data_IF_403794442241
#
_entry.id   IF_403794442241
#
_cell.length_a   1.000
_cell.length_b   1.000
_cell.length_c   1.000
_cell.angle_alpha   90.00
_cell.angle_beta   90.00
_cell.angle_gamma   90.00
#
_symmetry.space_group_name_H-M   'P 1'
#
loop_
_entity.id
_entity.type
_entity.pdbx_description
1 polymer ?
#
# COMPACT_ATOMS: atom_id res chain seq x y z
N UNK A 1 23.17 3.14 0.19
CA UNK A 1 21.76 3.33 -0.36
C UNK A 1 21.26 2.18 0.42
N UNK A 2 19.65 1.97 0.55
CA UNK A 2 19.09 0.53 0.60
C UNK A 2 18.72 0.28 -0.50
N UNK A 3 19.07 -1.47 -0.43
CA UNK A 3 18.37 -1.88 -1.66
C UNK A 3 16.93 -2.24 -1.78
N UNK A 4 16.40 -2.35 -2.47
CA UNK A 4 14.82 -2.26 -2.66
C UNK A 4 14.72 -3.35 -4.01
N UNK A 5 13.76 -4.42 -3.11
CA UNK A 5 12.76 -5.33 -4.34
C UNK A 5 12.24 -4.55 -4.76
N UNK A 6 11.74 -4.64 -6.27
CA UNK A 6 10.81 -4.33 -7.07
C UNK A 6 10.21 -5.17 -7.81
N UNK A 7 9.49 -5.74 -7.64
CA UNK A 7 8.19 -6.86 -8.25
C UNK A 7 7.32 -5.80 -9.08
N UNK A 8 7.41 -6.26 -10.80
CA UNK A 8 6.63 -5.80 -11.81
C UNK A 8 5.75 -5.35 -12.04
N UNK A 9 4.99 -6.35 -11.46
CA UNK A 9 3.50 -6.27 -11.74
C UNK A 9 3.28 -7.74 -12.93
N UNK A 10 1.72 -6.86 -13.09
CA UNK A 10 1.04 -7.25 -14.56
C UNK A 10 2.12 -6.78 -15.39
N UNK A 11 2.78 -7.82 -16.09
CA UNK A 11 3.53 -7.41 -17.43
C UNK A 11 2.37 -6.91 -18.23
N UNK A 12 1.22 -7.16 -18.87
CA UNK A 12 0.71 -6.55 -19.75
C UNK A 12 0.03 -4.85 -19.09
N UNK A 13 0.50 -3.84 -18.10
CA UNK A 13 0.08 -3.51 -17.33
C UNK A 13 0.96 -2.09 -17.35
N UNK A 14 0.66 -1.21 -16.63
CA UNK A 14 1.83 -0.12 -16.51
C UNK A 14 3.05 -0.34 -16.13
N UNK A 15 3.13 -1.28 -15.55
CA UNK A 15 4.31 -1.29 -13.97
C UNK A 15 5.63 -1.28 -14.83
N UNK A 16 6.21 -2.19 -15.93
CA UNK A 16 7.26 -2.05 -16.33
C UNK A 16 7.59 -0.45 -17.15
N UNK A 17 6.52 0.12 -17.74
CA UNK A 17 6.81 1.74 -18.09
C UNK A 17 6.78 2.41 -16.98
N UNK A 18 6.48 2.50 -15.86
CA UNK A 18 6.65 3.32 -15.01
C UNK A 18 8.59 2.87 -14.24
N UNK A 19 8.09 1.27 -14.04
CA UNK A 19 9.88 1.08 -14.10
C UNK A 19 11.16 1.94 -14.25
N UNK A 20 10.81 1.90 -15.89
CA UNK A 20 11.70 1.83 -16.55
C UNK A 20 11.59 3.79 -16.69
N UNK A 21 10.64 4.63 -17.08
CA UNK A 21 10.40 5.80 -16.61
C UNK A 21 11.26 6.54 -15.58
N UNK A 22 11.09 5.70 -13.99
CA UNK A 22 11.66 6.25 -12.99
C UNK A 22 12.88 5.91 -12.51
N UNK A 23 13.34 4.72 -13.48
CA UNK A 23 14.84 4.68 -12.71
C UNK A 23 15.90 5.49 -12.73
N UNK A 24 15.93 6.28 -13.17
CA UNK A 24 16.72 7.45 -13.07
C UNK A 24 16.74 7.93 -11.26
N UNK A 25 15.55 8.64 -11.27
CA UNK A 25 15.16 9.08 -10.00
C UNK A 25 14.74 8.03 -9.09
N UNK A 26 14.48 6.74 -9.23
CA UNK A 26 14.36 5.84 -8.21
C UNK A 26 15.86 5.28 -7.65
N UNK A 27 16.87 5.80 -8.77
CA UNK A 27 18.18 5.11 -8.06
C UNK A 27 19.05 6.00 -7.06
N UNK A 28 18.17 7.38 -7.20
CA UNK A 28 18.92 8.38 -6.42
C UNK A 28 18.76 8.32 -5.13
N UNK A 29 17.55 7.90 -5.22
CA UNK A 29 17.11 7.35 -3.37
C UNK A 29 17.68 5.80 -2.69
N UNK A 30 17.68 5.14 -3.72
CA UNK A 30 17.72 3.51 -3.70
C UNK A 30 19.06 2.81 -4.59
N UNK A 31 19.17 1.51 -3.89
CA UNK A 31 19.74 0.27 -5.06
C UNK A 31 18.74 -0.52 -5.64
N UNK A 32 17.73 -0.29 -6.55
CA UNK A 32 16.66 -0.71 -6.99
C UNK A 32 17.21 -2.30 -7.53
N UNK A 33 16.60 -3.55 -7.34
CA UNK A 33 16.55 -4.76 -7.80
C UNK A 33 14.95 -5.05 -9.19
N UNK A 34 14.85 -5.26 -10.17
CA UNK A 34 13.65 -5.58 -10.72
C UNK A 34 13.49 -6.62 -10.88
N UNK A 35 11.98 -7.67 -10.54
CA UNK A 35 12.42 -8.81 -10.54
C UNK A 35 11.51 -9.20 -12.08
N UNK A 36 12.03 -9.46 -12.51
CA UNK A 36 12.11 -9.30 -14.31
C UNK A 36 12.49 -10.12 -14.81
N UNK A 37 11.97 -11.03 -16.32
CA UNK A 37 13.35 -12.31 -17.16
C UNK A 37 13.59 -10.83 -18.64
N UNK A 38 15.12 -10.93 -18.75
CA UNK A 38 15.53 -10.24 -19.81
C UNK A 38 14.23 -10.40 -20.95
N UNK A 39 13.81 -10.96 -21.06
CA UNK A 39 12.90 -11.32 -22.75
C UNK A 39 11.56 -10.49 -22.24
N UNK A 40 10.91 -10.54 -21.31
CA UNK A 40 10.05 -9.27 -21.29
C UNK A 40 10.66 -8.08 -20.90
N UNK A 41 11.47 -8.17 -20.42
CA UNK A 41 12.36 -6.54 -20.14
C UNK A 41 11.99 -5.82 -21.82
N UNK A 42 13.15 -6.37 -22.16
CA UNK A 42 13.29 -6.25 -23.90
C UNK A 42 12.21 -6.15 -24.83
N UNK A 43 11.34 -7.02 -24.72
CA UNK A 43 9.89 -6.75 -25.58
C UNK A 43 9.25 -5.64 -24.51
N UNK A 44 9.15 -5.74 -23.80
CA UNK A 44 8.54 -4.31 -23.35
C UNK A 44 8.90 -2.78 -23.58
N UNK A 45 10.15 -2.96 -23.14
CA UNK A 45 10.96 -1.39 -24.17
C UNK A 45 10.77 -1.50 -25.23
N UNK A 46 10.71 -2.11 -26.23
CA UNK A 46 10.63 -2.23 -27.60
C UNK A 46 9.04 -1.94 -27.83
N UNK A 47 8.07 -2.33 -27.14
CA UNK A 47 6.69 -2.01 -27.02
C UNK A 47 6.60 -0.69 -27.29
N UNK A 48 7.27 -0.13 -25.97
CA UNK A 48 7.46 1.26 -25.44
C UNK A 48 8.13 2.26 -26.58
N UNK A 49 8.72 1.91 -27.29
CA UNK A 49 10.08 2.85 -27.78
C UNK A 49 10.81 3.18 -26.41
N UNK A 50 11.53 2.59 -25.84
CA UNK A 50 12.11 3.08 -24.83
C UNK A 50 12.99 2.44 -24.65
N UNK A 51 15.15 3.21 -24.18
CA UNK A 51 15.89 2.83 -23.87
C UNK A 51 16.05 2.50 -22.19
N UNK A 52 16.40 1.02 -22.33
CA UNK A 52 16.25 0.49 -21.23
C UNK A 52 18.13 0.87 -20.49
N UNK A 53 18.00 1.99 -18.95
CA UNK A 53 18.87 2.23 -18.45
C UNK A 53 20.28 1.18 -18.72
N UNK A 54 21.28 1.45 -18.70
CA UNK A 54 22.45 0.50 -19.11
C UNK A 54 23.08 -0.13 -17.17
N UNK A 55 22.35 0.73 -16.27
CA UNK A 55 22.38 0.17 -15.44
C UNK A 55 20.86 -0.52 -14.10
N UNK A 56 20.00 -0.33 -15.11
CA UNK A 56 18.73 -1.10 -14.57
C UNK A 56 18.99 -3.01 -14.22
N UNK A 57 19.81 -2.93 -13.33
CA UNK A 57 19.67 -4.36 -12.48
C UNK A 57 18.22 -5.11 -12.13
N UNK A 58 17.95 -6.40 -12.94
CA UNK A 58 17.26 -7.18 -13.12
C UNK A 58 17.28 -7.98 -12.01
N UNK A 59 16.55 -8.95 -11.65
CA UNK A 59 16.76 -10.59 -10.82
C UNK A 59 15.63 -11.50 -11.84
N UNK A 60 16.21 -12.59 -12.16
CA UNK A 60 15.84 -13.11 -13.48
C UNK A 60 14.58 -14.00 -12.85
N UNK A 61 13.39 -13.67 -13.13
CA UNK A 61 12.28 -14.77 -12.68
C UNK A 61 11.19 -14.82 -13.88
N UNK A 62 10.35 -15.61 -13.76
CA UNK A 62 9.59 -16.62 -14.62
C UNK A 62 9.49 -16.42 -15.90
N UNK A 63 8.58 -17.10 -16.80
CA UNK A 63 8.56 -17.46 -17.88
C UNK A 63 8.29 -16.41 -19.04
N UNK A 64 9.15 -17.11 -20.18
CA UNK A 64 9.16 -16.21 -21.35
C UNK A 64 7.75 -16.19 -21.83
N UNK A 65 6.94 -14.96 -22.32
CA UNK A 65 5.99 -15.48 -23.48
C UNK A 65 5.70 -13.88 -23.86
N UNK A 66 4.76 -13.69 -24.68
CA UNK A 66 4.06 -12.55 -25.61
C UNK A 66 3.34 -11.69 -25.05
N UNK A 67 3.74 -10.41 -24.78
CA UNK A 67 3.36 -9.20 -24.21
C UNK A 67 2.08 -8.73 -24.99
N UNK A 68 1.07 -8.85 -24.11
CA UNK A 68 -0.14 -8.11 -24.72
C UNK A 68 -0.82 -6.84 -24.02
N UNK A 69 -0.37 -5.48 -24.41
CA UNK A 69 -0.54 -4.47 -24.00
C UNK A 69 -2.31 -4.80 -23.55
N UNK A 70 -2.54 -4.29 -22.24
CA UNK A 70 -3.73 -3.69 -21.87
C UNK A 70 -4.72 -5.36 -21.51
N UNK A 71 -3.91 -6.85 -21.96
CA UNK A 71 -5.04 -8.11 -21.81
C UNK A 71 -4.86 -8.66 -20.70
N UNK A 72 -6.17 -9.25 -19.87
CA UNK A 72 -6.16 -10.18 -18.71
C UNK A 72 -5.51 -11.36 -19.50
N UNK A 73 -4.28 -12.18 -19.20
CA UNK A 73 -3.84 -13.16 -20.10
C UNK A 73 -3.61 -14.00 -18.74
N UNK A 74 -3.22 -15.85 -18.35
CA UNK A 74 -3.40 -16.34 -17.59
C UNK A 74 -1.30 -16.63 -17.35
N UNK A 75 -0.84 -15.82 -18.22
CA UNK A 75 0.53 -16.01 -18.56
C UNK A 75 1.20 -14.69 -17.79
N UNK A 76 0.45 -13.98 -17.68
CA UNK A 76 0.99 -12.23 -17.59
C UNK A 76 0.32 -12.84 -16.02
N UNK A 77 -0.12 -13.09 -15.56
CA UNK A 77 -0.83 -13.50 -14.27
C UNK A 77 0.24 -14.47 -12.96
N UNK A 78 0.36 -15.26 -13.85
CA UNK A 78 1.69 -16.23 -13.38
C UNK A 78 2.67 -15.65 -13.42
N UNK A 79 3.22 -14.82 -14.08
CA UNK A 79 4.46 -13.99 -14.26
C UNK A 79 4.35 -13.03 -12.74
N UNK A 80 3.73 -12.16 -13.08
CA UNK A 80 3.37 -11.51 -11.92
C UNK A 80 3.34 -11.73 -10.26
N UNK A 81 2.81 -13.15 -10.25
CA UNK A 81 2.87 -13.67 -9.13
C UNK A 81 4.52 -13.85 -8.78
N UNK A 82 4.48 -14.90 -9.37
CA UNK A 82 6.40 -15.09 -9.70
C UNK A 82 7.13 -13.63 -8.92
N UNK A 83 7.04 -12.71 -9.77
CA UNK A 83 7.93 -11.90 -9.56
C UNK A 83 7.51 -11.10 -8.39
N UNK A 84 6.19 -10.66 -7.89
CA UNK A 84 5.94 -10.98 -6.63
C UNK A 84 6.48 -11.70 -5.34
N UNK A 85 6.26 -13.14 -5.56
CA UNK A 85 6.98 -14.21 -4.36
C UNK A 85 8.69 -14.25 -4.71
N UNK A 86 9.04 -13.86 -5.43
CA UNK A 86 10.76 -13.74 -5.43
C UNK A 86 11.46 -12.62 -5.14
N UNK A 87 10.39 -11.69 -5.29
CA UNK A 87 11.19 -10.24 -4.33
C UNK A 87 10.88 -10.24 -3.03
N UNK A 88 9.63 -10.57 -2.91
CA UNK A 88 8.73 -11.42 -1.25
C UNK A 88 9.91 -12.20 -0.47
N UNK A 89 10.67 -13.13 -0.71
CA UNK A 89 11.46 -14.28 -0.37
C UNK A 89 12.61 -13.63 -0.53
N UNK A 90 13.53 -12.62 -1.61
CA UNK A 90 14.56 -11.93 -1.67
C UNK A 90 14.38 -11.07 0.18
N UNK A 91 13.61 -10.19 -0.05
CA UNK A 91 13.66 -9.26 1.03
C UNK A 91 13.34 -10.07 2.30
N UNK A 92 12.43 -11.20 2.22
CA UNK A 92 12.92 -12.29 3.74
C UNK A 92 13.63 -12.79 3.90
N UNK A 93 14.71 -12.63 3.32
CA UNK A 93 16.05 -13.85 3.31
C UNK A 93 16.85 -12.51 3.39
N UNK A 94 16.57 -11.26 4.11
CA UNK A 94 17.71 -10.06 4.63
C UNK A 94 18.68 -9.51 2.91
N UNK A 95 18.07 -10.06 1.53
CA UNK A 95 18.98 -9.66 0.45
C UNK A 95 18.53 -8.44 0.25
N UNK A 96 17.27 -7.56 0.41
CA UNK A 96 16.88 -6.43 0.52
C UNK A 96 16.29 -5.58 1.63
N UNK A 97 16.50 -4.33 1.91
CA UNK A 97 16.00 -3.88 3.24
C UNK A 97 14.14 -3.71 2.63
N UNK A 98 13.90 -3.49 1.93
CA UNK A 98 12.71 -3.54 1.29
C UNK A 98 11.72 -4.19 0.07
N UNK A 99 10.71 -4.13 0.15
CA UNK A 99 10.06 -4.49 -0.86
C UNK A 99 8.61 -3.09 -1.35
N UNK A 100 8.91 -3.33 -2.76
CA UNK A 100 8.30 -2.40 -3.73
C UNK A 100 7.40 -3.13 -4.46
N UNK A 101 5.72 -3.06 -4.51
CA UNK A 101 5.28 -3.54 -5.26
C UNK A 101 4.37 -2.78 -6.42
N UNK A 102 4.77 -2.95 -7.93
CA UNK A 102 4.26 -2.15 -8.73
C UNK A 102 2.41 -3.05 -9.10
N UNK A 103 1.58 -2.62 -9.81
CA UNK A 103 0.48 -2.86 -10.03
C UNK A 103 -0.22 -4.43 -10.48
N UNK A 104 -0.92 -5.16 -9.68
CA UNK A 104 -1.07 -6.38 -10.21
C UNK A 104 -2.52 -6.59 -10.98
N UNK A 105 -2.95 -7.65 -11.83
CA UNK A 105 -4.34 -7.25 -12.44
C UNK A 105 -4.91 -9.00 -11.77
N UNK A 106 -6.11 -8.49 -10.76
CA UNK A 106 -7.11 -9.71 -9.67
C UNK A 106 -7.09 -10.70 -10.97
N UNK A 107 -7.89 -10.40 -11.87
CA UNK A 107 -8.67 -11.52 -13.07
C UNK A 107 -7.98 -12.10 -13.69
N UNK A 108 -6.22 -11.78 -13.58
CA UNK A 108 -4.85 -12.46 -14.43
C UNK A 108 -4.75 -13.39 -13.64
N UNK A 109 -4.54 -13.13 -12.08
CA UNK A 109 -4.29 -14.00 -10.85
C UNK A 109 -5.10 -15.38 -10.72
N UNK A 110 -6.78 -14.70 -10.92
CA UNK A 110 -7.93 -15.70 -10.73
C UNK A 110 -7.43 -17.09 -12.00
N UNK A 111 -7.60 -16.02 -13.68
CA UNK A 111 -7.05 -17.02 -14.57
C UNK A 111 -5.63 -17.71 -14.61
N UNK A 112 -4.83 -17.78 -13.75
CA UNK A 112 -3.26 -18.15 -13.44
C UNK A 112 -3.29 -19.64 -12.52
N UNK A 113 -4.45 -19.90 -11.57
CA UNK A 113 -5.15 -20.23 -10.89
C UNK A 113 -4.55 -20.01 -9.10
N UNK A 114 -4.02 -18.84 -9.48
CA UNK A 114 -3.89 -18.04 -7.76
C UNK A 114 -4.70 -18.47 -6.95
N UNK A 115 -4.43 -18.73 -5.83
CA UNK A 115 -5.30 -18.85 -5.13
C UNK A 115 -5.95 -17.50 -4.22
N UNK A 116 -4.52 -16.08 -4.68
CA UNK A 116 -5.13 -14.73 -3.71
C UNK A 116 -5.49 -13.95 -4.54
N UNK A 117 -6.11 -13.14 -3.76
CA UNK A 117 -7.36 -11.97 -4.25
C UNK A 117 -5.87 -10.24 -4.44
N UNK A 118 -5.07 -10.67 -3.81
CA UNK A 118 -3.86 -9.63 -4.23
C UNK A 118 -3.08 -9.72 -3.05
N UNK A 119 -2.17 -8.54 -3.16
CA UNK A 119 -0.86 -8.66 -2.36
C UNK A 119 -0.66 -8.69 -0.86
N UNK A 120 -2.24 -7.73 -0.31
CA UNK A 120 -2.02 -7.80 1.04
C UNK A 120 -2.64 -9.33 1.58
N UNK A 121 -3.74 -9.66 0.93
CA UNK A 121 -4.42 -11.49 1.36
C UNK A 121 -2.28 -12.35 1.24
N UNK A 122 -1.79 -12.67 0.39
CA UNK A 122 -0.91 -13.31 -0.33
C UNK A 122 0.62 -13.01 1.05
N UNK A 123 0.57 -11.78 1.30
CA UNK A 123 1.13 -11.08 2.25
C UNK A 123 0.99 -11.76 3.55
N UNK A 124 -0.58 -11.92 4.25
CA UNK A 124 -0.99 -12.43 5.52
C UNK A 124 -0.78 -13.98 5.48
N UNK A 125 -0.65 -14.54 4.40
CA UNK A 125 -0.97 -16.06 4.18
C UNK A 125 0.53 -16.68 4.56
N UNK A 126 1.43 -16.03 3.90
CA UNK A 126 2.86 -16.08 3.74
C UNK A 126 4.09 -16.00 5.05
N UNK A 127 3.43 -14.86 5.82
CA UNK A 127 3.95 -14.91 6.93
C UNK A 127 3.44 -14.58 8.47
N UNK A 128 1.49 -15.57 8.15
CA UNK A 128 0.89 -15.61 9.26
C UNK A 128 0.66 -14.36 9.81
N UNK A 129 0.10 -13.76 9.76
CA UNK A 129 0.33 -12.62 9.77
C UNK A 129 -0.79 -11.28 9.62
N UNK A 130 -1.40 -10.69 10.47
CA UNK A 130 -2.68 -9.81 9.79
C UNK A 130 -2.14 -8.32 9.55
N UNK A 131 -1.94 -8.21 8.15
CA UNK A 131 -1.18 -6.32 7.83
C UNK A 131 -2.35 -5.52 7.86
N UNK A 132 -1.50 -4.27 8.47
CA UNK A 132 -2.47 -3.35 8.49
C UNK A 132 -2.33 -2.61 7.70
N UNK A 133 -3.45 -2.21 6.80
CA UNK A 133 -3.25 -1.03 5.47
C UNK A 133 -3.34 0.32 5.82
N UNK A 134 -2.30 0.85 5.24
CA UNK A 134 -2.23 2.31 5.58
C UNK A 134 -2.13 3.03 4.18
N UNK A 135 -3.23 4.15 3.90
CA UNK A 135 -2.67 4.80 2.65
C UNK A 135 -2.54 5.81 2.58
N UNK A 136 -1.92 6.63 1.68
CA UNK A 136 -1.63 7.88 1.58
C UNK A 136 0.00 8.68 1.11
N UNK A 137 0.27 9.67 1.48
CA UNK A 137 1.49 10.34 1.36
C UNK A 137 1.68 11.43 2.49
N UNK A 138 2.86 11.89 2.30
CA UNK A 138 3.47 13.06 3.84
C UNK A 138 2.49 13.66 4.17
N UNK A 139 1.84 14.66 3.46
CA UNK A 139 0.39 15.35 3.77
C UNK A 139 -0.34 14.54 4.12
N UNK A 140 -0.82 13.16 4.08
CA UNK A 140 -1.84 12.42 4.97
C UNK A 140 -1.50 11.18 4.76
N UNK A 141 -1.35 10.43 6.07
CA UNK A 141 -2.06 8.99 6.03
C UNK A 141 -3.06 8.58 6.67
N UNK A 142 -3.56 7.69 5.79
CA UNK A 142 -5.11 7.21 6.69
C UNK A 142 -5.30 5.27 6.76
N UNK A 143 -4.51 5.08 8.08
CA UNK A 143 -4.83 3.45 8.49
C UNK A 143 -6.42 3.10 8.49
N UNK A 144 -6.60 1.41 7.96
CA UNK A 144 -7.85 1.55 8.12
C UNK A 144 -8.25 0.14 8.65
N UNK A 145 -8.93 0.59 9.84
CA UNK A 145 -9.51 -0.56 10.86
C UNK A 145 -10.03 -1.47 10.08
N UNK A 146 -11.01 -1.28 9.67
CA UNK A 146 -11.24 -2.63 8.51
C UNK A 146 -11.12 -2.11 6.99
N UNK A 147 -11.15 -2.75 5.97
CA UNK A 147 -10.82 -2.52 4.64
C UNK A 147 -11.82 -2.94 3.67
N UNK A 148 -11.74 -4.51 2.85
CA UNK A 148 -12.13 -5.28 2.37
C UNK A 148 -13.45 -5.62 2.40
N UNK A 149 -14.59 -4.69 3.76
CA UNK A 149 -15.68 -5.71 4.29
C UNK A 149 -16.94 -4.60 3.95
N UNK A 150 -17.50 -5.38 3.46
CA UNK A 150 -19.07 -4.94 2.93
C UNK A 150 -19.54 -3.62 4.44
N UNK A 151 -19.91 -2.67 3.86
CA UNK A 151 -20.29 -1.35 4.87
C UNK A 151 -21.27 -2.05 5.89
N UNK A 152 -22.51 -2.81 5.86
CA UNK A 152 -23.46 -2.88 6.58
C UNK A 152 -22.41 -4.12 7.51
N UNK A 153 -21.68 -4.31 6.91
CA UNK A 153 -20.87 -5.09 8.35
C UNK A 153 -19.74 -4.25 9.49
N UNK A 154 -19.49 -3.44 8.55
CA UNK A 154 -18.55 -2.66 9.63
C UNK A 154 -18.60 -1.98 11.25
N UNK A 155 -19.98 -1.52 11.59
CA UNK A 155 -20.30 -1.29 12.75
C UNK A 155 -20.23 -2.68 14.01
N UNK A 156 -20.49 -3.81 13.51
CA UNK A 156 -20.38 -4.97 14.65
C UNK A 156 -19.04 -5.58 14.38
N UNK A 157 -18.22 -4.88 13.48
CA UNK A 157 -16.43 -4.61 13.57
C UNK A 157 -16.01 -4.20 15.00
N UNK A 158 -16.55 -2.81 15.58
CA UNK A 158 -16.42 -1.77 15.85
C UNK A 158 -16.51 -2.26 17.46
N UNK A 159 -15.65 -3.36 18.35
CA UNK A 159 -15.24 -3.46 19.37
C UNK A 159 -13.69 -3.02 19.70
N UNK A 160 -14.33 -2.15 21.16
CA UNK A 160 -13.47 -1.79 21.90
C UNK A 160 -11.92 -2.91 22.15
N UNK A 161 -11.99 -3.84 22.51
CA UNK A 161 -10.81 -4.77 22.53
C UNK A 161 -10.10 -4.80 21.14
N UNK A 162 -10.61 -4.89 19.92
CA UNK A 162 -10.13 -5.35 18.68
C UNK A 162 -9.31 -3.94 18.16
N UNK A 163 -10.05 -3.17 18.66
CA UNK A 163 -9.66 -1.99 18.24
C UNK A 163 -8.52 -0.93 19.00
N UNK A 164 -8.37 -1.24 19.94
CA UNK A 164 -7.12 -1.15 21.18
C UNK A 164 -5.92 -1.82 20.83
N UNK A 165 -6.10 -3.05 20.43
CA UNK A 165 -4.79 -4.23 19.76
C UNK A 165 -4.41 -3.18 18.39
N UNK A 166 -5.23 -3.13 18.04
CA UNK A 166 -5.00 -2.44 16.50
C UNK A 166 -4.50 -1.14 16.90
N UNK A 167 -4.62 -0.32 17.79
CA UNK A 167 -3.96 0.93 17.85
C UNK A 167 -2.68 0.61 18.39
N UNK A 168 -2.46 -0.25 19.37
CA UNK A 168 -1.42 -0.59 19.86
C UNK A 168 0.14 -1.23 18.58
N UNK A 169 -1.11 -2.30 18.12
CA UNK A 169 0.51 -2.71 16.68
C UNK A 169 0.55 -1.51 15.71
N UNK A 170 -0.74 -0.88 15.73
CA UNK A 170 -0.59 0.53 14.36
C UNK A 170 0.99 1.20 15.32
N UNK A 171 0.73 2.02 16.40
CA UNK A 171 1.89 3.01 16.87
C UNK A 171 3.05 1.55 16.86
N UNK A 172 2.95 1.01 17.48
CA UNK A 172 4.44 -0.22 17.23
C UNK A 172 4.91 -0.09 15.82
N UNK A 173 4.46 0.08 14.98
CA UNK A 173 4.82 0.02 13.56
C UNK A 173 5.18 1.16 13.26
N UNK A 174 4.49 2.63 13.60
CA UNK A 174 4.71 3.53 12.94
C UNK A 174 5.35 4.66 13.70
N UNK A 175 5.44 4.61 14.95
CA UNK A 175 6.12 5.51 16.23
C UNK A 175 5.17 6.85 15.63
N UNK A 176 3.93 7.06 15.35
CA UNK A 176 3.67 8.63 14.60
C UNK A 176 3.38 9.12 16.32
N UNK A 177 3.44 10.06 16.30
CA UNK A 177 3.29 10.90 18.15
C UNK A 177 2.23 11.66 18.15
N UNK A 178 1.33 11.49 17.35
CA UNK A 178 -0.30 12.22 17.02
C UNK A 178 -0.71 11.49 15.79
N UNK A 179 -1.90 10.43 16.31
CA UNK A 179 -2.53 10.01 15.50
C UNK A 179 -4.18 10.31 15.89
N UNK A 180 -5.09 10.35 14.82
CA UNK A 180 -6.23 11.12 14.62
C UNK A 180 -7.32 10.11 14.79
N UNK A 181 -8.39 9.24 15.79
CA UNK A 181 -8.77 8.43 15.51
C UNK A 181 -10.54 8.80 14.70
N UNK A 182 -10.97 8.27 13.50
CA UNK A 182 -11.98 9.31 13.33
C UNK A 182 -13.47 8.13 13.82
N UNK A 183 -14.16 9.22 14.16
CA UNK A 183 -15.80 8.59 14.89
C UNK A 183 -16.28 7.08 13.53
N UNK A 184 -17.22 6.35 13.69
CA UNK A 184 -18.10 5.62 13.11
C UNK A 184 -18.95 6.19 12.20
N UNK A 185 -19.81 6.85 13.26
CA UNK A 185 -21.15 7.58 12.90
C UNK A 185 -20.89 9.38 12.71
N UNK A 186 -21.67 10.01 11.40
CA UNK A 186 -21.80 10.98 11.78
C UNK A 186 -21.59 12.01 12.72
N UNK A 187 -20.85 12.92 12.83
CA UNK A 187 -20.31 13.91 13.68
C UNK A 187 -20.06 13.13 15.16
N UNK A 188 -19.39 11.89 15.12
CA UNK A 188 -18.84 11.01 15.79
C UNK A 188 -20.00 10.56 17.24
N UNK A 189 -21.12 10.12 16.37
CA UNK A 189 -22.28 10.01 17.13
C UNK A 189 -23.10 10.90 17.95
N UNK A 190 -22.51 12.11 17.80
CA UNK A 190 -23.55 12.97 18.68
C UNK A 190 -23.77 12.90 19.93
N UNK A 191 -23.21 12.36 20.61
CA UNK A 191 -23.29 11.85 22.59
C UNK A 191 -24.03 11.15 22.17
N UNK A 192 -23.95 10.00 21.59
CA UNK A 192 -25.29 8.86 21.64
C UNK A 192 -26.36 9.35 20.87
N UNK A 193 -26.49 10.44 19.97
CA UNK A 193 -28.38 10.33 19.68
C UNK A 193 -28.15 9.66 18.16
N UNK A 194 -27.10 9.77 17.45
CA UNK A 194 -26.71 9.38 16.37
C UNK A 194 -25.71 7.80 16.69
N UNK A 195 -26.31 7.23 17.45
CA UNK A 195 -25.37 5.66 17.76
C UNK A 195 -24.80 5.83 18.49
N UNK A 196 -24.08 4.71 18.96
CA UNK A 196 -23.63 4.97 20.44
C UNK A 196 -21.90 3.89 19.92
N UNK A 197 -21.53 3.47 18.94
CA UNK A 197 -20.56 2.70 18.54
C UNK A 197 -19.50 3.66 18.97
N UNK A 198 -19.25 5.05 19.01
CA UNK A 198 -18.21 5.81 19.55
C UNK A 198 -17.65 5.59 21.21
N UNK A 199 -18.95 5.06 21.88
CA UNK A 199 -18.41 4.15 23.62
C UNK A 199 -17.19 3.38 23.58
N UNK A 200 -17.56 2.31 22.24
CA UNK A 200 -16.28 1.47 21.90
C UNK A 200 -14.88 2.24 21.70
N UNK A 201 -15.05 3.28 20.57
CA UNK A 201 -13.85 3.67 20.22
C UNK A 201 -13.42 4.77 21.31
N UNK A 202 -14.18 5.65 21.89
CA UNK A 202 -13.28 6.13 23.15
C UNK A 202 -12.80 5.03 24.39
N UNK A 203 -13.39 4.03 24.40
CA UNK A 203 -12.64 3.17 25.11
C UNK A 203 -11.33 3.03 24.85
N UNK A 204 -10.69 2.05 23.41
CA UNK A 204 -10.12 1.96 22.82
C UNK A 204 -8.70 2.60 22.90
N UNK A 205 -9.37 4.08 22.75
CA UNK A 205 -8.09 4.91 22.59
C UNK A 205 -7.59 5.37 24.19
N UNK A 206 -8.83 5.71 25.21
CA UNK A 206 -8.01 6.21 26.36
C UNK A 206 -7.26 4.72 26.80
N UNK A 207 -7.64 3.63 26.86
CA UNK A 207 -6.91 2.52 26.91
C UNK A 207 -5.55 2.28 26.21
N UNK A 208 -5.29 2.75 24.74
CA UNK A 208 -4.08 2.63 23.94
C UNK A 208 -3.00 3.75 24.98
N UNK A 209 -3.89 5.14 25.30
CA UNK A 209 -2.96 6.05 25.23
C UNK A 209 -2.51 5.81 26.84
N UNK A 210 -2.98 5.42 27.72
CA UNK A 210 -2.89 4.50 29.23
C UNK A 210 -1.39 4.13 29.20
N UNK A 211 -1.76 2.70 28.45
CA UNK A 211 -0.64 1.53 28.03
C UNK A 211 0.71 2.34 27.58
N UNK A 212 0.37 3.17 26.98
CA UNK A 212 2.02 4.21 26.09
C UNK A 212 1.78 5.16 27.21
N UNK A 213 1.72 5.02 28.09
CA UNK A 213 2.19 6.49 29.48
C UNK A 213 2.25 7.58 28.52
N UNK A 214 1.76 8.35 27.26
CA UNK A 214 1.17 8.79 26.33
C UNK A 214 -0.18 9.50 25.46
N UNK A 215 -0.05 10.63 25.14
CA UNK A 215 -1.15 10.82 24.48
C UNK A 215 -1.03 10.93 23.10
N UNK A 216 -0.24 9.52 22.65
CA UNK A 216 -0.85 9.69 21.10
C UNK A 216 -2.34 9.88 20.17
N UNK A 217 -3.17 8.78 20.58
CA UNK A 217 -4.47 9.12 20.04
C UNK A 217 -5.30 10.00 20.37
N UNK A 218 -5.40 10.84 19.71
CA UNK A 218 -6.92 11.47 19.41
C UNK A 218 -8.16 11.69 18.62
N UNK A 219 -9.40 11.38 19.50
CA UNK A 219 -10.56 11.29 18.96
C UNK A 219 -11.57 10.92 20.28
N UNK A 220 -13.07 10.40 19.96
CA UNK A 220 -12.84 9.95 18.23
C UNK A 220 -13.23 11.76 17.72
N UNK A 221 -12.80 11.36 16.50
CA UNK A 221 -13.07 12.79 15.86
C UNK A 221 -13.73 12.88 14.59
N UNK A 222 -14.66 14.13 14.77
CA UNK A 222 -15.94 14.19 13.15
C UNK A 222 -15.23 13.72 12.09
N UNK A 223 -15.28 12.94 10.96
CA UNK A 223 -14.90 12.65 10.34
C UNK A 223 -14.75 13.77 9.05
N UNK A 224 -16.10 14.54 8.38
CA UNK A 224 -16.36 15.49 7.56
C UNK A 224 -15.20 17.02 7.95
N UNK A 225 -15.24 16.99 9.59
CA UNK A 225 -14.57 18.12 10.34
C UNK A 225 -12.83 17.39 10.02
N UNK A 226 -12.38 16.60 9.77
CA UNK A 226 -11.53 15.79 10.03
C UNK A 226 -10.11 15.83 8.57
N UNK A 227 -10.75 16.13 7.87
CA UNK A 227 -9.76 15.93 6.32
C UNK A 227 -9.88 17.74 5.81
N UNK A 228 -10.19 18.71 6.45
CA UNK A 228 -9.70 19.88 5.81
C UNK A 228 -8.43 20.43 6.53
N UNK A 229 -8.15 21.40 5.56
CA UNK A 229 -6.49 22.21 5.82
C UNK A 229 -6.10 22.15 7.06
N UNK A 230 -6.75 22.78 7.25
CA UNK A 230 -6.56 23.48 9.35
C UNK A 230 -6.36 22.13 10.17
N UNK A 231 -7.28 21.12 10.33
CA UNK A 231 -7.40 19.88 10.77
C UNK A 231 -5.95 19.19 10.33
N UNK A 232 -5.64 19.38 9.29
CA UNK A 232 -4.38 17.97 8.85
C UNK A 232 -3.48 18.74 9.19
N UNK A 233 -3.05 20.08 9.09
CA UNK A 233 -2.03 21.01 9.31
C UNK A 233 -1.89 20.07 11.14
N UNK A 234 -2.72 20.04 11.76
CA UNK A 234 -2.80 19.60 13.51
C UNK A 234 -2.59 18.11 14.00
N UNK A 235 -2.83 17.47 12.54
CA UNK A 235 -2.96 15.71 12.57
C UNK A 235 -3.01 15.25 11.23
N UNK A 236 -2.11 15.00 10.89
CA UNK A 236 -2.20 14.02 9.02
C UNK A 236 -2.24 12.44 9.37
N UNK A 237 -1.96 12.15 10.24
CA UNK A 237 -2.08 10.64 10.40
C UNK A 237 -3.34 10.47 10.92
N UNK A 238 -4.42 9.43 10.13
CA UNK A 238 -5.56 8.99 10.71
C UNK A 238 -5.98 7.62 10.72
N UNK A 239 -6.93 6.98 11.77
CA UNK A 239 -7.17 5.71 11.89
C UNK A 239 -8.69 6.39 11.30
N UNK A 240 -9.11 5.70 9.83
CA UNK A 240 -10.49 5.28 9.58
C UNK A 240 -11.35 4.18 9.88
N UNK A 241 -12.52 4.04 10.48
CA UNK A 241 -12.99 2.74 10.59
C UNK A 241 -13.68 1.71 9.88
N UNK A 242 -13.75 3.11 8.35
CA UNK A 242 -13.82 2.11 7.35
C UNK A 242 -13.27 2.29 5.92
N UNK A 243 -13.01 1.55 5.28
CA UNK A 243 -11.91 1.80 3.72
C UNK A 243 -12.88 3.13 3.04
N UNK A 244 -14.01 3.45 2.47
CA UNK A 244 -14.26 4.89 2.11
C UNK A 244 -13.98 5.39 2.98
N UNK A 245 -14.29 6.05 4.43
CA UNK A 245 -14.17 7.13 4.92
C UNK A 245 -12.44 8.05 4.93
N UNK A 246 -11.55 6.71 5.17
CA UNK A 246 -10.84 7.37 4.27
C UNK A 246 -9.65 7.47 3.14
N UNK A 247 -10.53 6.64 2.45
CA UNK A 247 -9.76 6.94 1.33
C UNK A 247 -10.72 7.73 0.15
N UNK A 248 -11.97 8.32 0.43
CA UNK A 248 -12.44 9.37 -0.77
C UNK A 248 -11.63 10.83 -0.60
N UNK A 249 -11.77 11.07 0.66
CA UNK A 249 -11.15 12.29 0.82
C UNK A 249 -9.43 12.30 0.43
N UNK A 250 -8.85 11.30 0.81
CA UNK A 250 -7.28 11.24 0.66
C UNK A 250 -7.38 10.82 -1.04
N UNK A 251 -8.34 10.58 -2.04
CA UNK A 251 -7.94 10.22 -3.27
C UNK A 251 -8.47 11.87 -4.04
N UNK A 252 -9.31 12.66 -3.23
CA UNK A 252 -10.00 13.72 -3.42
C UNK A 252 -8.58 14.55 -3.63
N UNK A 253 -7.45 14.74 -2.38
CA UNK A 253 -6.99 15.69 -2.09
C UNK A 253 -5.14 15.14 -2.89
N UNK A 254 -5.03 13.72 -2.62
CA UNK A 254 -3.51 13.18 -2.92
C UNK A 254 -3.33 12.15 -4.19
N UNK A 255 -4.92 12.11 -5.11
CA UNK A 255 -4.93 10.56 -5.90
C UNK A 255 -3.16 10.31 -6.31
N UNK A 256 -2.69 11.22 -7.31
CA UNK A 256 -1.63 11.16 -7.60
C UNK A 256 0.07 10.43 -6.60
N UNK A 257 -0.02 10.71 -5.41
CA UNK A 257 0.77 10.56 -4.43
C UNK A 257 0.51 9.53 -3.91
N UNK A 258 -0.98 9.01 -3.67
CA UNK A 258 -0.93 8.21 -2.51
C UNK A 258 -0.26 7.00 -2.78
N UNK A 259 0.23 6.41 -2.08
CA UNK A 259 0.95 4.88 -1.77
C UNK A 259 -0.11 3.88 -0.89
N UNK A 260 0.42 2.58 -1.10
CA UNK A 260 -0.25 1.70 0.19
C UNK A 260 0.98 1.16 1.22
N UNK A 261 0.87 0.87 2.21
CA UNK A 261 1.42 0.30 2.88
C UNK A 261 1.56 -0.84 3.73
N UNK A 262 1.84 -1.42 4.16
CA UNK A 262 1.29 -2.80 4.81
C UNK A 262 2.35 -3.15 5.89
N UNK A 263 1.72 -2.36 6.81
CA UNK A 263 2.60 -2.68 8.24
C UNK A 263 1.88 -3.91 9.04
N UNK A 264 2.62 -3.97 10.20
CA UNK A 264 2.35 -5.16 10.86
C UNK A 264 2.90 -6.44 10.14
N UNK A 265 3.91 -6.13 9.21
CA UNK A 265 4.38 -7.39 8.56
C UNK A 265 6.02 -7.43 9.21
N UNK A 266 7.04 -8.88 8.93
CA UNK A 266 8.21 -8.59 9.44
C UNK A 266 9.19 -8.15 8.25
N UNK A 267 8.75 -7.81 6.91
CA UNK A 267 9.24 -6.99 6.30
C UNK A 267 8.74 -5.86 5.92
N UNK A 268 9.34 -4.45 5.54
CA UNK A 268 9.37 -3.15 4.57
C UNK A 268 8.60 -3.41 3.70
N UNK A 269 6.99 -3.36 3.09
CA UNK A 269 6.65 -2.98 1.61
C UNK A 269 5.41 -2.07 1.66
N UNK A 270 5.42 -1.30 0.54
CA UNK A 270 5.18 -0.06 -0.09
C UNK A 270 4.47 -0.91 -1.32
N UNK A 271 4.04 -0.09 -1.80
CA UNK A 271 3.10 0.04 -3.07
C UNK A 271 2.60 1.08 -3.89
N UNK A 272 2.38 1.40 -5.00
CA UNK A 272 1.60 2.17 -5.52
C UNK A 272 0.10 2.31 -5.26
N UNK A 273 -0.61 3.27 -5.14
CA UNK A 273 -2.02 3.26 -4.87
C UNK A 273 -3.09 3.00 -6.01
N UNK A 274 -2.70 3.05 -7.05
CA UNK A 274 -3.32 2.74 -8.48
C UNK A 274 -3.38 0.90 -8.59
N UNK A 275 -4.08 0.94 -9.94
CA UNK A 275 -4.66 -0.23 -10.80
C UNK A 275 -3.09 -0.94 -11.61
N UNK A 276 -3.43 -1.55 -12.31
CA UNK A 276 -2.78 -1.89 -13.92
C UNK A 276 -2.81 -0.86 -14.88
N UNK A 277 -3.63 0.05 -15.02
CA UNK A 277 -4.23 0.74 -16.03
C UNK A 277 -4.13 0.32 -17.32
N UNK A 278 -5.02 -0.49 -17.26
CA UNK A 278 -4.90 -1.29 -18.90
C UNK A 278 -5.21 -0.68 -20.30
N UNK A 279 -6.12 0.27 -19.98
CA UNK A 279 -6.98 1.38 -20.41
C UNK A 279 -5.21 2.27 -21.70
N UNK A 280 -4.19 2.39 -20.61
CA UNK A 280 -3.26 2.97 -21.02
C UNK A 280 -1.92 2.34 -21.33
N UNK A 281 -1.46 0.82 -21.14
CA UNK A 281 -0.47 0.03 -20.70
C UNK A 281 0.18 0.45 -22.22
N UNK A 282 1.35 0.57 -22.21
CA UNK A 282 2.30 0.74 -22.83
C UNK A 282 2.25 2.01 -24.32
N UNK A 283 1.23 2.72 -23.66
CA UNK A 283 1.08 4.41 -24.27
C UNK A 283 2.22 5.26 -24.08
N UNK A 284 3.16 5.11 -23.08
CA UNK A 284 3.80 6.04 -22.71
C UNK A 284 2.98 7.13 -21.74
N UNK A 285 2.09 7.22 -21.50
CA UNK A 285 1.24 7.86 -20.35
C UNK A 285 1.33 8.17 -19.18
N UNK A 286 1.55 6.58 -18.40
CA UNK A 286 1.91 6.32 -17.23
C UNK A 286 2.65 7.52 -15.98
N UNK A 287 1.94 7.85 -14.87
CA UNK A 287 2.26 8.39 -14.00
C UNK A 287 3.82 8.04 -13.21
N UNK A 288 4.47 8.82 -12.53
CA UNK A 288 5.91 7.93 -11.75
C UNK A 288 5.26 8.21 -10.40
N UNK A 289 4.44 8.92 -10.11
CA UNK A 289 4.37 9.81 -8.73
C UNK A 289 4.45 8.87 -7.44
N UNK A 290 3.21 8.07 -7.47
CA UNK A 290 2.69 6.97 -6.53
C UNK A 290 4.32 6.27 -6.83
N UNK A 291 5.04 5.77 -7.58
CA UNK A 291 6.12 4.26 -7.54
C UNK A 291 7.34 5.57 -6.93
N UNK A 292 7.32 6.86 -7.41
CA UNK A 292 8.00 7.23 -6.78
C UNK A 292 8.34 7.41 -4.88
N UNK A 293 7.10 7.78 -4.62
CA UNK A 293 6.39 8.31 -3.16
C UNK A 293 6.98 6.99 -2.79
N UNK A 294 6.11 5.67 -3.26
CA UNK A 294 6.64 4.62 -2.57
C UNK A 294 7.83 3.69 -2.16
N UNK A 295 8.69 4.09 -3.00
CA UNK A 295 10.20 3.70 -2.61
C UNK A 295 10.78 4.93 -1.86
N UNK A 296 10.68 5.99 -2.03
CA UNK A 296 11.29 7.19 -0.91
C UNK A 296 10.59 6.40 0.19
N UNK A 297 9.22 6.33 0.26
CA UNK A 297 8.91 6.24 1.98
C UNK A 297 9.16 4.70 2.41
N UNK A 298 9.46 3.61 1.42
CA UNK A 298 10.18 2.41 1.89
C UNK A 298 11.31 3.02 2.31
N UNK A 299 12.53 3.50 1.30
CA UNK A 299 13.82 4.30 2.20
C UNK A 299 13.87 4.47 3.32
N UNK A 300 13.01 5.66 3.84
CA UNK A 300 12.64 6.07 4.85
C UNK A 300 12.75 4.99 5.98
N UNK A 301 11.78 4.47 5.93
CA UNK A 301 11.78 3.29 7.04
C UNK A 301 12.49 2.29 7.25
N UNK A 302 13.66 1.82 6.18
CA UNK A 302 14.46 1.52 6.09
C UNK A 302 15.61 1.71 6.96
N UNK A 303 15.74 2.81 6.57
CA UNK A 303 16.75 3.96 7.47
C UNK A 303 16.59 4.19 8.84
N UNK A 304 15.76 3.73 8.93
CA UNK A 304 14.76 4.24 10.84
C UNK A 304 15.03 2.65 11.32
N UNK A 305 15.51 1.93 10.98
CA UNK A 305 15.60 0.03 11.36
C UNK A 305 16.91 -0.09 11.53
#
# INVERSE_FOLDING_TARGET
>A
MKTIAISIGDINGVGLEIAIKAHSKIKSFCNPIYFINQNLLFQGAQILNANIPADFKIYECGENFKIHPGKISKKSGKFSFLSFKNALIFTKNAQADALVTLPINKKSWQKAGIKYVGHTDALSDFFKKQAIMMLGCQELFCALFTDHLALKKVSKQIKSKALFKFLLDFYACTQFNKIGVLGLNPHAGDNGVLGCEEKAIKKAIKKANHNLNNKIFIGPLVADAAFNANSLKSCNHLVAMYHDQGLAPLKALYFDKSINVSLNLPIIRTSVDHGTAFDIAYKGLASTKSYEEAVKYANLIANSK
#
